data_IF_103154437332
#
_entry.id   IF_103154437332
#
_cell.length_a   1.000
_cell.length_b   1.000
_cell.length_c   1.000
_cell.angle_alpha   90.00
_cell.angle_beta   90.00
_cell.angle_gamma   90.00
#
_symmetry.space_group_name_H-M   'P 1'
#
loop_
_entity.id
_entity.type
_entity.pdbx_description
1 polymer ?
#
# COMPACT_ATOMS: atom_id res chain seq x y z
N UNK A 1 -6.13 4.06 -4.48
CA UNK A 1 -5.65 4.30 -3.64
C UNK A 1 -7.61 4.54 -2.75
N UNK A 2 -7.77 3.22 -2.18
CA UNK A 2 -9.64 3.23 -2.16
C UNK A 2 -9.74 3.16 -0.78
N UNK A 3 -9.18 2.55 0.24
CA UNK A 3 -9.12 2.19 1.65
C UNK A 3 -8.37 3.46 2.40
N UNK A 4 -7.57 4.08 1.94
CA UNK A 4 -6.52 5.19 2.83
C UNK A 4 -5.55 4.42 3.80
N UNK A 5 -5.20 3.31 3.63
CA UNK A 5 -4.30 2.59 4.31
C UNK A 5 -3.39 1.70 3.45
N UNK A 6 -2.54 1.48 4.22
CA UNK A 6 -1.27 -0.03 3.36
C UNK A 6 -1.56 -1.18 3.03
N UNK A 7 -1.24 -1.73 2.41
CA UNK A 7 -2.10 -3.00 1.59
C UNK A 7 -1.83 -4.23 2.89
N UNK A 8 -0.75 -3.73 3.30
CA UNK A 8 -0.42 -5.00 4.68
C UNK A 8 -1.52 -5.33 5.88
N UNK A 9 -1.68 -3.56 6.29
CA UNK A 9 -2.38 -3.38 6.93
C UNK A 9 -3.84 -3.79 6.63
N UNK A 10 -4.43 -3.45 5.25
CA UNK A 10 -5.36 -4.01 4.79
C UNK A 10 -5.44 -5.98 4.75
N UNK A 11 -4.72 -6.56 4.14
CA UNK A 11 -4.70 -7.88 4.42
C UNK A 11 -5.05 -8.10 5.79
N UNK A 12 -4.34 -7.64 6.92
CA UNK A 12 -4.05 -7.97 8.35
C UNK A 12 -6.12 -7.60 8.50
N UNK A 13 -6.65 -6.59 8.34
CA UNK A 13 -8.06 -6.31 8.89
C UNK A 13 -8.60 -7.16 8.06
N UNK A 14 -8.71 -8.07 6.70
CA UNK A 14 -9.26 -8.60 6.02
C UNK A 14 -8.95 -9.90 5.75
N UNK A 15 -8.25 -10.64 6.88
CA UNK A 15 -8.23 -11.97 6.86
C UNK A 15 -9.32 -12.52 7.49
N UNK A 16 -10.09 -14.16 6.50
CA UNK A 16 -10.64 -15.21 7.24
C UNK A 16 -11.55 -14.70 7.99
N UNK A 17 -12.47 -14.70 8.42
CA UNK A 17 -13.17 -14.69 10.49
C UNK A 17 -13.16 -13.09 10.35
N UNK A 18 -12.51 -11.96 9.66
CA UNK A 18 -12.66 -10.96 10.22
C UNK A 18 -13.85 -10.27 9.52
N UNK A 19 -14.73 -9.12 10.09
CA UNK A 19 -15.95 -8.52 9.58
C UNK A 19 -16.09 -7.94 8.20
N UNK A 20 -14.29 -7.18 8.00
CA UNK A 20 -13.76 -7.00 6.83
C UNK A 20 -13.69 -7.98 5.46
N UNK A 21 -13.72 -9.32 5.84
CA UNK A 21 -12.67 -10.31 5.09
C UNK A 21 -13.63 -10.15 3.44
N UNK A 22 -14.91 -9.67 3.41
CA UNK A 22 -15.83 -9.55 2.11
C UNK A 22 -15.42 -8.96 1.35
N UNK A 23 -14.23 -7.89 1.95
CA UNK A 23 -13.70 -7.01 0.97
C UNK A 23 -12.29 -7.86 -0.38
N UNK A 24 -12.42 -8.99 0.14
CA UNK A 24 -11.23 -9.50 -0.64
C UNK A 24 -11.91 -9.95 -2.13
N UNK A 25 -13.19 -10.34 -1.56
CA UNK A 25 -13.82 -10.51 -2.97
C UNK A 25 -14.34 -9.57 -3.87
N UNK A 26 -14.25 -8.46 -3.67
CA UNK A 26 -14.10 -7.13 -4.75
C UNK A 26 -13.25 -7.16 -5.92
N UNK A 27 -13.93 -6.73 -7.05
CA UNK A 27 -13.20 -6.63 -8.13
C UNK A 27 -11.94 -5.12 -7.94
N UNK A 28 -11.28 -5.66 -7.91
CA UNK A 28 -10.63 -4.46 -8.15
C UNK A 28 -9.66 -4.19 -6.99
N UNK A 29 -9.50 -5.06 -5.95
CA UNK A 29 -9.15 -5.01 -5.19
C UNK A 29 -7.69 -6.03 -4.86
N UNK A 30 -6.95 -5.57 -4.38
CA UNK A 30 -5.56 -6.72 -3.72
C UNK A 30 -5.16 -6.41 -2.16
N UNK A 31 -5.30 -7.32 -1.78
CA UNK A 31 -5.53 -7.07 -0.14
C UNK A 31 -4.12 -8.16 0.36
N UNK A 32 -2.82 -7.80 -0.03
CA UNK A 32 -1.51 -8.45 -0.01
C UNK A 32 -0.23 -7.67 0.10
N UNK A 33 0.49 -7.42 0.85
CA UNK A 33 1.44 -6.66 1.11
C UNK A 33 2.41 -6.12 -0.29
N UNK A 34 2.84 -5.07 -0.21
CA UNK A 34 3.53 -4.07 -1.63
C UNK A 34 3.28 -3.01 -1.49
N UNK A 35 1.77 -2.70 -1.44
CA UNK A 35 1.05 -1.38 -1.85
C UNK A 35 1.32 0.03 -0.41
N UNK A 36 1.48 0.74 -0.91
CA UNK A 36 2.08 2.13 0.11
C UNK A 36 1.67 3.69 0.09
N UNK A 37 1.01 4.17 0.76
CA UNK A 37 0.24 5.49 0.42
C UNK A 37 1.80 6.60 0.50
N UNK A 38 1.50 7.73 -0.08
CA UNK A 38 2.32 8.24 -0.62
C UNK A 38 1.55 10.11 -0.42
N UNK A 39 2.53 10.68 0.30
CA UNK A 39 1.97 11.55 1.14
C UNK A 39 3.07 12.77 1.10
N UNK A 40 2.58 14.06 0.83
CA UNK A 40 3.28 15.20 0.22
C UNK A 40 2.86 16.44 0.99
N UNK A 41 4.01 17.25 1.86
CA UNK A 41 3.63 18.33 3.07
C UNK A 41 2.24 17.63 3.73
N UNK A 42 2.43 16.51 4.10
CA UNK A 42 1.07 15.76 4.79
C UNK A 42 -0.07 15.24 4.09
N UNK A 43 0.02 16.08 3.61
CA UNK A 43 -1.16 15.58 2.24
C UNK A 43 -1.00 14.07 1.69
N UNK A 44 -2.34 13.63 1.82
CA UNK A 44 -2.65 12.09 0.48
C UNK A 44 -2.97 12.40 -0.69
N UNK A 45 -1.15 12.31 -1.14
CA UNK A 45 -1.59 12.40 -2.95
C UNK A 45 -1.34 11.32 -3.63
N UNK A 46 -0.84 9.96 -3.45
CA UNK A 46 -0.90 9.25 -4.31
C UNK A 46 -0.86 7.62 -3.28
N UNK A 47 -0.32 6.81 -4.31
CA UNK A 47 0.10 4.91 -3.67
C UNK A 47 0.81 4.58 -4.75
N UNK A 48 1.40 4.20 -4.31
CA UNK A 48 2.67 3.36 -5.34
C UNK A 48 1.95 1.71 -4.58
N UNK A 49 2.36 0.53 -5.24
CA UNK A 49 2.37 -1.10 -5.42
C UNK A 49 3.61 -1.70 -6.02
N UNK A 50 4.51 -2.25 -5.70
CA UNK A 50 5.08 -3.45 -5.91
C UNK A 50 4.65 -4.37 -6.09
N UNK A 51 5.10 -5.76 -6.70
CA UNK A 51 4.32 -7.23 -6.92
C UNK A 51 5.41 -7.78 -7.73
N UNK A 52 5.97 -9.40 -7.11
CA UNK A 52 7.13 -9.93 -7.93
C UNK A 52 8.21 -10.58 -6.91
N UNK A 53 8.21 -9.86 -5.93
CA UNK A 53 9.50 -10.30 -4.91
C UNK A 53 8.56 -11.29 -4.30
N UNK A 54 9.70 -12.44 -3.31
CA UNK A 54 9.21 -13.81 -3.04
C UNK A 54 8.25 -13.30 -2.07
N UNK A 55 7.70 -11.97 -1.08
CA UNK A 55 6.95 -11.85 -0.11
C UNK A 55 6.28 -10.72 0.09
N UNK A 56 5.18 -10.20 -0.06
CA UNK A 56 4.40 -9.27 -0.09
C UNK A 56 5.17 -7.60 1.00
N UNK A 57 6.10 -8.16 1.73
CA UNK A 57 7.17 -7.37 2.29
C UNK A 57 7.98 -7.40 2.29
N UNK A 58 8.75 -8.19 1.62
CA UNK A 58 9.91 -7.51 0.21
C UNK A 58 9.40 -6.82 -1.32
N UNK A 59 7.77 -6.79 -1.59
CA UNK A 59 7.36 -5.78 -2.57
C UNK A 59 7.31 -4.39 -1.98
N UNK A 60 7.03 -4.52 -0.26
CA UNK A 60 7.01 -2.60 0.55
C UNK A 60 8.65 -2.40 0.33
N UNK A 61 9.37 -3.60 0.59
CA UNK A 61 10.32 -2.57 0.30
C UNK A 61 10.93 -2.09 -0.37
N UNK A 62 10.53 -2.40 -1.86
CA UNK A 62 10.39 -2.18 -2.76
C UNK A 62 9.94 -0.35 -3.06
N UNK A 63 8.71 -0.69 -2.74
CA UNK A 63 7.82 0.71 -2.40
C UNK A 63 8.40 1.40 -1.86
N UNK A 64 8.56 1.09 -0.73
CA UNK A 64 9.64 1.93 0.03
C UNK A 64 10.64 2.74 -0.40
N UNK A 65 11.48 2.28 -1.52
CA UNK A 65 12.94 2.48 -2.03
C UNK A 65 12.60 3.60 -3.45
N UNK A 66 11.36 3.08 -3.82
CA UNK A 66 10.47 3.85 -4.64
C UNK A 66 10.18 5.47 -3.37
N UNK A 67 9.81 5.36 -2.98
CA UNK A 67 9.12 6.35 -2.29
C UNK A 67 10.48 7.72 -1.81
N UNK A 68 11.12 6.69 -1.12
CA UNK A 68 12.74 7.04 -1.16
C UNK A 68 13.19 7.98 -1.89
N UNK A 69 13.37 7.39 -3.02
CA UNK A 69 14.08 8.07 -4.00
C UNK A 69 13.26 9.60 -4.35
N UNK A 70 11.99 9.46 -4.39
CA UNK A 70 11.24 10.97 -4.84
C UNK A 70 10.92 11.81 -3.50
N UNK A 71 11.40 11.19 -2.48
CA UNK A 71 11.05 12.01 -1.22
C UNK A 71 11.40 13.80 -0.88
N UNK A 72 12.60 13.91 -1.63
CA UNK A 72 12.64 15.59 -2.01
C UNK A 72 11.70 16.18 -2.79
N UNK A 73 11.34 15.45 -3.92
CA UNK A 73 10.66 16.51 -4.92
C UNK A 73 8.84 16.57 -4.20
N UNK A 74 8.52 15.21 -3.71
CA UNK A 74 6.89 15.63 -2.97
C UNK A 74 7.04 16.13 -1.68
N UNK A 75 8.11 16.59 -0.67
CA UNK A 75 8.28 17.56 0.15
C UNK A 75 8.72 18.69 0.06
N UNK A 76 9.65 19.16 -0.87
CA UNK A 76 10.51 20.56 -1.18
C UNK A 76 8.83 21.58 -2.30
N UNK A 77 9.02 20.01 -3.23
CA UNK A 77 7.61 21.42 -4.21
C UNK A 77 6.41 21.58 -3.44
#
# INVERSE_FOLDING_TARGET
MSFRTDTSELAATTQAGKPSSGIRQLPQVVAVGGGLMIRAKGSLVGAIAVSGAPTGEADELCAKGGIAAINDAIELE
#
